data_IF_147631480386
#
_entry.id   IF_147631480386
#
_cell.length_a   1.000
_cell.length_b   1.000
_cell.length_c   1.000
_cell.angle_alpha   90.00
_cell.angle_beta   90.00
_cell.angle_gamma   90.00
#
_symmetry.space_group_name_H-M   'P 1'
#
loop_
_entity.id
_entity.type
_entity.pdbx_description
1 polymer ?
#
# COMPACT_ATOMS: atom_id res chain seq x y z
N UNK A 1 -13.85 -0.87 -9.84
CA UNK A 1 -13.54 -0.19 -8.51
C UNK A 1 -13.55 -1.52 -7.28
N UNK A 2 -12.28 -2.00 -6.92
CA UNK A 2 -12.27 -2.48 -5.81
C UNK A 2 -12.75 -2.02 -4.65
N UNK A 3 -13.03 -2.80 -3.20
CA UNK A 3 -13.65 -2.27 -2.50
C UNK A 3 -12.57 -1.70 -1.57
N UNK A 4 -12.01 -1.14 -0.69
CA UNK A 4 -10.94 -0.61 -0.46
C UNK A 4 -11.47 -1.15 1.43
N UNK A 5 -10.18 -1.81 1.87
CA UNK A 5 -10.24 -2.30 2.92
C UNK A 5 -8.79 -2.11 3.55
N UNK A 6 -8.84 -2.09 5.39
CA UNK A 6 -7.64 -1.61 5.60
C UNK A 6 -7.49 -2.17 6.97
N UNK A 7 -6.33 -2.94 7.81
CA UNK A 7 -6.06 -3.62 8.37
C UNK A 7 -5.89 -2.68 10.16
N UNK A 8 -6.04 -3.23 11.74
CA UNK A 8 -6.18 -2.25 12.38
C UNK A 8 -4.28 -1.69 12.59
N UNK A 9 -3.43 -2.74 12.05
CA UNK A 9 -2.42 -1.85 11.57
C UNK A 9 -2.26 -0.69 11.05
N UNK A 10 -2.77 -0.99 9.63
CA UNK A 10 -2.69 0.42 8.75
C UNK A 10 -3.21 1.07 9.37
N UNK A 11 -4.51 1.31 10.01
CA UNK A 11 -5.42 2.35 10.66
C UNK A 11 -3.67 2.77 11.76
N UNK A 12 -3.30 2.33 12.59
CA UNK A 12 -2.46 3.17 13.66
C UNK A 12 -1.38 3.40 12.58
N UNK A 13 -0.71 2.96 11.82
CA UNK A 13 0.64 3.52 11.32
C UNK A 13 -0.11 4.60 10.14
N UNK A 14 -1.06 4.59 9.97
CA UNK A 14 -1.79 6.10 8.98
C UNK A 14 -2.11 7.06 10.10
N UNK A 15 -2.43 7.11 11.49
CA UNK A 15 -2.25 8.31 12.10
C UNK A 15 -1.04 8.79 12.75
N UNK A 16 0.21 7.85 12.15
CA UNK A 16 1.51 8.65 13.11
C UNK A 16 1.75 9.16 11.69
N UNK A 17 1.47 8.87 10.63
CA UNK A 17 1.67 9.33 9.12
C UNK A 17 1.00 10.93 9.08
N UNK A 18 -0.38 10.77 9.31
CA UNK A 18 -1.27 12.19 9.63
C UNK A 18 -1.17 12.99 8.74
N UNK A 19 -0.84 12.69 7.51
CA UNK A 19 -1.61 13.23 6.18
C UNK A 19 -1.67 12.21 4.97
N UNK A 20 -2.97 12.65 3.82
CA UNK A 20 -2.81 12.03 2.69
C UNK A 20 -2.77 13.23 1.44
N UNK A 21 -0.81 12.58 1.63
CA UNK A 21 -0.31 12.97 0.40
C UNK A 21 -0.90 12.69 -1.03
N UNK A 22 -1.07 13.79 -1.96
CA UNK A 22 -1.59 13.34 -3.54
C UNK A 22 -1.00 12.01 -4.20
N UNK A 23 0.39 11.69 -3.66
CA UNK A 23 0.81 10.77 -3.91
C UNK A 23 0.20 9.33 -3.78
N UNK A 24 -0.41 9.18 -2.36
CA UNK A 24 -1.07 8.29 -1.34
C UNK A 24 -2.21 7.92 -2.52
N UNK A 25 -3.06 9.17 -2.54
CA UNK A 25 -4.24 9.29 -3.25
C UNK A 25 -4.41 8.55 -4.41
N UNK A 26 -2.93 9.35 -5.63
CA UNK A 26 -2.94 8.26 -6.69
C UNK A 26 -3.43 7.23 -6.72
N UNK A 27 -1.95 6.62 -5.76
CA UNK A 27 -1.97 5.34 -5.64
C UNK A 27 -3.02 4.83 -4.97
N UNK A 28 -3.51 5.07 -4.52
CA UNK A 28 -4.98 4.41 -4.09
C UNK A 28 -5.98 4.24 -5.07
N UNK A 29 -6.14 5.41 -5.51
CA UNK A 29 -7.05 5.38 -7.14
C UNK A 29 -6.63 4.21 -7.97
N UNK A 30 -5.45 4.65 -8.61
CA UNK A 30 -5.17 3.67 -9.65
C UNK A 30 -5.41 2.33 -8.98
N UNK A 31 -4.39 1.68 -8.19
CA UNK A 31 -4.76 0.12 -7.20
C UNK A 31 -6.32 -0.45 -7.37
N UNK A 32 -7.02 1.01 -7.04
CA UNK A 32 -8.45 0.47 -6.54
C UNK A 32 -9.34 -0.23 -7.57
N UNK A 33 -8.90 0.79 -9.01
CA UNK A 33 -9.16 0.60 -10.74
C UNK A 33 -8.43 -0.06 -11.52
N UNK A 34 -7.43 -1.02 -10.85
CA UNK A 34 -6.80 -1.86 -11.66
C UNK A 34 -5.96 -0.83 -12.60
N UNK A 35 -5.51 0.16 -12.62
CA UNK A 35 -4.95 0.90 -13.19
C UNK A 35 -3.35 0.43 -13.10
N UNK A 36 -2.67 0.51 -14.39
CA UNK A 36 -1.15 0.58 -14.26
C UNK A 36 -0.70 1.65 -12.91
N UNK A 37 -0.15 1.64 -12.13
CA UNK A 37 1.32 2.41 -11.56
C UNK A 37 1.81 3.23 -11.91
N UNK A 38 2.23 3.93 -12.17
CA UNK A 38 3.95 4.75 -12.53
C UNK A 38 4.87 4.33 -11.57
N UNK A 39 6.14 4.17 -12.78
CA UNK A 39 7.34 3.47 -12.12
C UNK A 39 7.80 4.06 -10.97
N UNK A 40 7.72 5.24 -10.75
CA UNK A 40 7.78 6.41 -9.44
C UNK A 40 7.48 5.17 -7.95
N UNK A 41 6.34 4.43 -8.34
CA UNK A 41 5.81 3.80 -7.34
C UNK A 41 6.57 2.57 -6.48
N UNK A 42 7.70 2.00 -7.56
CA UNK A 42 8.17 0.97 -7.51
C UNK A 42 7.56 -0.28 -6.87
N UNK A 43 6.29 -0.26 -7.55
CA UNK A 43 4.87 -1.25 -6.93
C UNK A 43 6.14 -2.96 -7.28
N UNK A 44 5.66 -3.92 -6.35
CA UNK A 44 6.65 -4.83 -6.72
C UNK A 44 6.19 -5.89 -5.24
N UNK A 45 6.16 -7.27 -6.24
CA UNK A 45 5.68 -8.24 -5.20
C UNK A 45 6.69 -8.59 -3.74
N UNK A 46 6.10 -8.50 -2.79
CA UNK A 46 7.24 -9.38 -1.38
C UNK A 46 7.15 -10.48 -1.87
N UNK A 47 8.44 -11.14 -0.76
CA UNK A 47 9.12 -12.19 -0.91
C UNK A 47 8.94 -13.18 0.21
N UNK A 48 8.78 -14.41 0.29
CA UNK A 48 8.95 -15.47 1.64
C UNK A 48 7.78 -15.51 2.23
N UNK A 49 7.45 -15.03 3.91
CA UNK A 49 6.32 -15.04 4.40
C UNK A 49 5.04 -14.00 4.05
N UNK A 50 5.62 -12.65 2.84
CA UNK A 50 5.10 -11.85 2.93
C UNK A 50 4.31 -11.60 1.14
N UNK A 51 4.94 -13.29 0.91
CA UNK A 51 4.08 -14.03 -0.63
C UNK A 51 2.82 -13.30 -0.74
N UNK A 52 2.52 -12.86 -1.71
CA UNK A 52 1.00 -12.21 -1.95
C UNK A 52 0.57 -11.05 -1.43
N UNK A 53 1.15 -10.32 -0.76
CA UNK A 53 1.74 -9.06 -0.53
C UNK A 53 2.67 -8.44 -1.59
N UNK A 54 2.45 -7.12 -1.97
CA UNK A 54 3.33 -6.35 -2.28
C UNK A 54 3.11 -4.86 -1.77
N UNK A 55 4.86 -4.18 -2.17
CA UNK A 55 5.08 -3.28 -1.63
C UNK A 55 4.76 -2.55 -2.66
N UNK A 56 4.52 -0.86 -2.26
CA UNK A 56 4.54 0.65 -2.94
C UNK A 56 5.13 1.53 -2.58
N UNK A 57 6.29 2.29 -2.89
CA UNK A 57 6.92 3.67 -2.44
C UNK A 57 5.87 4.35 -2.92
N UNK A 58 5.28 5.21 -1.94
CA UNK A 58 4.50 6.59 -1.95
C UNK A 58 5.51 8.01 -1.89
N UNK A 59 6.25 7.63 -1.06
CA UNK A 59 7.58 8.50 -1.59
C UNK A 59 8.94 7.67 -1.04
N UNK A 60 10.17 8.03 -0.78
CA UNK A 60 11.00 7.59 -0.94
C UNK A 60 11.22 6.62 0.42
N UNK A 61 10.70 7.44 1.11
CA UNK A 61 10.46 6.42 2.81
C UNK A 61 9.08 6.23 3.46
N UNK A 62 8.47 5.96 2.38
CA UNK A 62 7.01 5.85 2.70
C UNK A 62 6.45 4.33 2.04
N UNK A 63 5.99 3.34 2.94
CA UNK A 63 5.88 2.31 1.45
C UNK A 63 4.39 1.70 1.90
N UNK A 64 3.57 1.91 1.45
CA UNK A 64 2.19 0.96 1.42
C UNK A 64 2.05 -0.20 1.23
N UNK A 65 1.94 -0.97 2.42
CA UNK A 65 2.32 -2.33 1.74
C UNK A 65 0.64 -3.01 1.62
N UNK A 66 0.30 -3.82 0.80
CA UNK A 66 -1.22 -4.18 0.36
C UNK A 66 -1.46 -5.23 -0.24
N UNK A 67 -2.48 -5.57 -0.63
CA UNK A 67 -2.65 -7.28 -0.77
C UNK A 67 -3.92 -7.12 -1.67
N UNK A 68 -4.25 -7.78 -3.19
CA UNK A 68 -5.66 -7.86 -3.66
C UNK A 68 -5.99 -9.16 -3.50
N UNK A 69 -6.96 -9.51 -2.06
CA UNK A 69 -7.35 -10.94 -2.11
C UNK A 69 -8.25 -11.37 -2.72
N UNK A 70 -9.35 -10.99 -3.34
CA UNK A 70 -10.11 -11.07 -4.42
C UNK A 70 -10.20 -10.09 -5.66
N UNK A 71 -10.91 -10.35 -6.86
CA UNK A 71 -11.00 -9.23 -8.23
C UNK A 71 -11.68 -8.04 -7.76
N UNK A 72 -12.17 -8.18 -6.52
CA UNK A 72 -12.96 -7.10 -5.81
C UNK A 72 -12.64 -6.19 -4.53
N UNK A 73 -11.58 -6.60 -4.24
CA UNK A 73 -10.85 -6.19 -2.74
C UNK A 73 -9.46 -5.71 -2.81
N UNK A 74 -9.05 -4.69 -2.46
CA UNK A 74 -7.84 -4.11 -2.30
C UNK A 74 -7.77 -4.00 -0.54
N UNK A 75 -6.87 -4.40 -0.08
CA UNK A 75 -6.78 -4.29 1.62
C UNK A 75 -4.96 -4.05 1.61
N UNK A 76 -5.57 -2.82 2.11
CA UNK A 76 -4.22 -1.66 3.34
C UNK A 76 -3.94 -2.74 4.22
N UNK A 77 -2.43 -2.87 4.48
CA UNK A 77 -2.09 -3.56 5.30
C UNK A 77 -1.15 -3.50 6.58
N UNK A 78 -0.02 -2.27 5.55
CA UNK A 78 0.88 -1.65 6.56
C UNK A 78 0.88 -0.20 5.88
N UNK A 79 1.44 0.78 6.66
CA UNK A 79 1.88 2.02 5.91
C UNK A 79 3.29 2.36 6.67
N UNK A 80 4.57 3.24 6.70
CA UNK A 80 5.48 3.22 7.21
C UNK A 80 6.89 3.55 6.32
N UNK A 81 7.72 3.88 7.19
CA UNK A 81 9.08 3.57 6.50
C UNK A 81 9.62 1.82 6.65
N UNK A 82 10.54 2.21 5.48
CA UNK A 82 11.24 0.56 6.12
C UNK A 82 12.20 0.19 6.82
N UNK A 83 12.26 0.70 7.92
CA UNK A 83 12.67 0.45 9.27
C UNK A 83 11.54 0.09 10.53
N UNK A 84 10.25 1.06 10.19
CA UNK A 84 8.74 0.30 11.28
C UNK A 84 8.38 -0.89 10.21
N UNK A 85 8.38 -1.10 8.97
CA UNK A 85 7.87 -2.60 8.56
C UNK A 85 8.65 -3.63 8.69
N UNK A 86 9.84 -3.79 9.31
CA UNK A 86 10.95 -4.31 9.54
C UNK A 86 11.19 -5.58 8.45
N UNK A 87 11.14 -5.06 6.97
CA UNK A 87 11.69 -5.68 5.63
C UNK A 87 13.11 -4.92 4.69
#
# INVERSE_FOLDING_TARGET
MRRIEWTTAFNRDFKKVGSLESAFVEALWKLANDEPLPERFRDHELKGEWKGFRDCHIRPDLILVYRKPSADRLQLVRLGSHSELGF
#
